data_IF_567788631647
#
_entry.id   IF_567788631647
#
_cell.length_a   1.000
_cell.length_b   1.000
_cell.length_c   1.000
_cell.angle_alpha   90.00
_cell.angle_beta   90.00
_cell.angle_gamma   90.00
#
_symmetry.space_group_name_H-M   'P 1'
#
loop_
_entity.id
_entity.type
_entity.pdbx_description
1 polymer ?
#
# COMPACT_ATOMS: atom_id res chain seq x y z
N UNK A 1 3.08 11.95 8.34
CA UNK A 1 4.58 10.71 7.71
C UNK A 1 4.25 9.44 8.33
N UNK A 2 4.11 8.36 8.09
CA UNK A 2 4.57 6.93 8.52
C UNK A 2 6.18 6.54 8.53
N UNK A 3 6.86 5.79 9.95
CA UNK A 3 8.16 5.58 9.65
C UNK A 3 7.88 4.48 10.34
N UNK A 4 8.82 3.53 9.51
CA UNK A 4 9.15 2.33 10.45
C UNK A 4 10.64 2.29 10.62
N UNK A 5 10.99 1.61 11.53
CA UNK A 5 12.25 1.69 12.50
C UNK A 5 12.61 0.34 12.78
N UNK A 6 13.83 -0.47 12.48
CA UNK A 6 14.10 -1.62 12.20
C UNK A 6 12.79 -2.87 12.55
N UNK A 7 12.17 -2.73 12.16
CA UNK A 7 10.74 -3.45 12.24
C UNK A 7 11.22 -4.89 11.11
N UNK A 8 10.51 -5.62 12.13
CA UNK A 8 11.12 -7.15 12.21
C UNK A 8 9.67 -7.94 12.88
N UNK A 9 9.10 -8.54 11.79
CA UNK A 9 7.85 -10.28 11.93
C UNK A 9 8.08 -11.63 11.82
N UNK A 10 8.40 -12.05 13.17
CA UNK A 10 8.81 -13.31 13.03
C UNK A 10 9.94 -13.62 11.80
N UNK A 11 9.48 -14.63 11.01
CA UNK A 11 10.96 -15.16 10.08
C UNK A 11 10.33 -14.17 8.79
N UNK A 12 8.81 -13.30 8.87
CA UNK A 12 8.51 -13.05 7.65
C UNK A 12 8.83 -11.43 7.39
N UNK A 13 9.25 -11.04 7.98
CA UNK A 13 9.62 -9.05 8.10
C UNK A 13 10.90 -9.38 8.85
N UNK A 14 11.72 -9.05 8.12
CA UNK A 14 13.50 -8.83 8.55
C UNK A 14 14.18 -7.27 8.64
N UNK A 15 14.00 -6.63 9.99
CA UNK A 15 14.94 -5.29 10.22
C UNK A 15 14.72 -4.26 8.67
N UNK A 16 14.01 -4.08 8.68
CA UNK A 16 12.96 -3.28 7.40
C UNK A 16 12.63 -1.52 8.25
N UNK A 17 13.71 -1.00 7.54
CA UNK A 17 13.66 0.80 7.81
C UNK A 17 13.19 1.48 6.61
N UNK A 18 12.31 2.36 6.61
CA UNK A 18 11.86 3.52 5.72
C UNK A 18 10.94 4.44 6.41
N UNK A 19 10.49 5.41 5.74
CA UNK A 19 9.80 6.18 5.81
C UNK A 19 8.85 6.34 4.90
N UNK A 20 7.49 6.63 4.54
CA UNK A 20 5.93 7.16 3.67
C UNK A 20 5.98 8.51 4.19
N UNK A 21 6.20 9.06 3.14
CA UNK A 21 6.09 11.04 3.01
C UNK A 21 4.86 11.23 3.17
N UNK A 22 4.40 12.00 3.66
CA UNK A 22 3.09 12.87 3.73
C UNK A 22 2.27 13.64 2.09
N UNK A 23 3.08 12.58 1.59
CA UNK A 23 2.96 13.22 0.24
C UNK A 23 2.53 12.32 -0.74
N UNK A 24 1.74 12.34 -1.94
CA UNK A 24 1.75 11.40 -3.38
C UNK A 24 1.56 10.02 -3.01
N UNK A 25 1.68 8.72 -3.68
CA UNK A 25 1.31 7.53 -4.05
C UNK A 25 2.18 6.57 -3.74
N UNK A 26 2.71 5.72 -2.67
CA UNK A 26 3.85 5.06 -2.08
C UNK A 26 3.12 3.06 -2.56
N UNK A 27 4.30 2.72 -3.72
CA UNK A 27 4.22 1.69 -3.44
C UNK A 27 4.75 0.16 -2.96
N UNK A 28 4.12 -0.55 -2.06
CA UNK A 28 4.76 -1.99 -1.76
C UNK A 28 4.81 -2.60 -2.85
N UNK A 29 6.08 -2.58 -3.10
CA UNK A 29 6.23 -4.15 -4.70
C UNK A 29 7.07 -5.51 -4.33
N UNK A 30 7.59 -6.21 -4.81
CA UNK A 30 7.82 -7.16 -4.86
C UNK A 30 7.49 -8.76 -4.93
N UNK A 31 8.03 -9.75 -5.34
CA UNK A 31 7.38 -11.22 -5.61
C UNK A 31 6.29 -11.39 -4.26
N UNK A 32 5.33 -12.55 -5.21
CA UNK A 32 4.66 -13.03 -3.92
C UNK A 32 5.28 -13.55 -2.54
N UNK A 33 5.00 -13.48 -1.74
CA UNK A 33 5.53 -13.68 -0.33
C UNK A 33 7.04 -12.85 0.38
N UNK A 34 7.15 -11.82 -0.70
CA UNK A 34 8.13 -11.16 0.03
C UNK A 34 7.93 -9.94 1.40
N UNK A 35 6.48 -10.49 1.88
CA UNK A 35 5.79 -9.94 2.97
C UNK A 35 5.27 -8.59 3.30
N UNK A 36 5.09 -8.26 1.47
CA UNK A 36 4.34 -6.62 1.85
C UNK A 36 2.87 -6.24 2.64
N UNK A 37 1.91 -7.80 1.96
CA UNK A 37 0.91 -7.39 2.98
C UNK A 37 1.33 -7.35 4.50
N UNK A 38 2.21 -8.16 5.43
CA UNK A 38 2.40 -8.40 6.15
C UNK A 38 3.16 -7.09 7.22
N UNK A 39 4.25 -6.58 6.37
CA UNK A 39 4.44 -4.99 6.71
C UNK A 39 3.35 -4.37 6.63
N UNK A 40 2.37 -3.70 5.75
CA UNK A 40 1.21 -3.41 5.52
C UNK A 40 0.37 -3.26 6.99
N UNK A 41 0.28 -4.38 7.46
CA UNK A 41 -0.76 -4.58 8.71
C UNK A 41 0.30 -4.32 10.13
N UNK A 42 1.63 -4.37 9.73
CA UNK A 42 2.52 -3.83 11.04
C UNK A 42 2.17 -1.83 11.03
N UNK A 43 2.25 -1.31 9.38
CA UNK A 43 1.99 -0.27 9.71
C UNK A 43 1.17 0.61 10.18
N UNK A 44 -0.54 -0.59 10.38
CA UNK A 44 -1.42 0.42 10.89
C UNK A 44 -1.88 -0.19 11.96
N UNK A 45 -0.85 -1.30 12.71
CA UNK A 45 -0.89 -1.95 13.57
C UNK A 45 -1.96 -2.96 14.00
N UNK A 46 -2.66 -3.69 12.59
CA UNK A 46 -2.90 -4.94 12.86
C UNK A 46 -1.84 -6.29 13.29
N UNK A 47 -0.66 -5.73 13.18
CA UNK A 47 0.30 -6.72 13.80
C UNK A 47 1.33 -5.99 14.30
N UNK A 48 1.44 -6.73 15.80
CA UNK A 48 3.11 -5.48 16.52
C UNK A 48 4.02 -6.58 15.83
N UNK A 49 4.86 -5.06 15.72
CA UNK A 49 6.66 -6.03 15.54
C UNK A 49 7.08 -6.77 16.53
N UNK A 50 7.57 -8.07 16.16
CA UNK A 50 8.44 -8.53 17.26
C UNK A 50 10.10 -7.99 17.70
N UNK A 51 10.43 -7.08 16.50
CA UNK A 51 11.25 -6.02 16.64
C UNK A 51 11.64 -4.99 16.20
N UNK A 52 11.78 -3.48 16.76
CA UNK A 52 12.01 -2.10 16.23
C UNK A 52 10.55 -1.78 16.31
N UNK A 53 9.93 -0.41 15.41
CA UNK A 53 8.59 -0.18 15.74
C UNK A 53 8.21 1.06 15.08
N UNK A 54 6.68 1.18 14.79
CA UNK A 54 6.66 2.27 13.75
C UNK A 54 5.64 3.49 14.48
N UNK A 55 6.17 4.55 13.84
CA UNK A 55 5.78 5.84 14.08
C UNK A 55 4.93 6.12 13.36
N UNK A 56 3.98 6.95 13.75
CA UNK A 56 2.75 7.80 13.19
C UNK A 56 3.06 8.98 13.64
N UNK A 57 3.54 10.02 12.49
CA UNK A 57 3.72 11.39 13.07
C UNK A 57 4.21 11.71 14.15
N UNK A 58 5.74 10.82 14.17
CA UNK A 58 6.71 10.59 15.20
C UNK A 58 6.43 10.31 16.56
N UNK A 59 5.18 9.40 16.82
CA UNK A 59 4.47 8.89 18.15
C UNK A 59 4.52 7.83 17.35
N UNK A 60 5.17 6.77 18.96
CA UNK A 60 4.91 5.02 18.51
C UNK A 60 3.32 5.04 18.56
N UNK A 61 3.12 3.98 17.19
CA UNK A 61 2.19 3.70 16.98
C UNK A 61 1.15 2.68 17.90
N UNK A 62 1.95 1.77 18.80
CA UNK A 62 1.79 0.83 19.98
C UNK A 62 1.28 1.69 21.22
N UNK A 63 1.87 3.02 20.99
CA UNK A 63 0.92 3.83 22.27
C UNK A 63 -0.54 4.60 22.07
N UNK A 64 -0.71 4.68 20.72
CA UNK A 64 -1.73 5.60 20.43
C UNK A 64 -3.33 4.70 20.72
N UNK A 65 -4.13 5.61 20.87
CA UNK A 65 -5.39 4.44 21.40
C UNK A 65 -6.06 4.68 19.37
N UNK A 66 -7.04 3.31 19.71
CA UNK A 66 -7.20 3.47 18.12
C UNK A 66 -8.33 4.27 17.78
N UNK A 67 -8.91 4.74 18.45
CA UNK A 67 -9.58 5.82 17.81
C UNK A 67 -8.72 6.76 16.98
N UNK A 68 -7.61 7.52 17.64
CA UNK A 68 -6.35 8.33 17.06
C UNK A 68 -5.96 7.95 16.46
N UNK A 69 -5.44 6.81 15.81
CA UNK A 69 -5.00 6.36 14.96
C UNK A 69 -5.73 6.29 13.64
N UNK A 70 -7.24 5.96 13.80
CA UNK A 70 -8.29 5.39 12.84
C UNK A 70 -8.68 6.98 12.29
N UNK A 71 -8.09 8.18 12.89
CA UNK A 71 -8.19 10.07 12.51
C UNK A 71 -6.91 9.73 11.41
N UNK A 72 -5.66 8.94 11.79
CA UNK A 72 -4.50 9.07 10.68
C UNK A 72 -4.81 8.20 9.86
N UNK A 73 -4.98 7.25 9.82
CA UNK A 73 -4.67 5.88 9.11
C UNK A 73 -6.09 5.19 8.32
N UNK A 74 -6.28 5.27 7.24
CA UNK A 74 -7.25 4.65 6.55
C UNK A 74 -6.98 3.31 6.08
N UNK A 75 -7.98 2.23 6.16
CA UNK A 75 -7.64 0.89 5.49
C UNK A 75 -8.17 0.23 4.74
N UNK A 76 -8.12 -0.26 3.28
CA UNK A 76 -8.69 -1.03 2.37
C UNK A 76 -7.13 -2.32 2.81
N UNK A 77 -8.04 -3.75 3.40
CA UNK A 77 -7.21 -4.51 3.67
C UNK A 77 -8.07 -5.46 2.72
N UNK A 78 -7.13 -6.42 1.94
CA UNK A 78 -7.73 -7.87 1.35
C UNK A 78 -8.80 -8.17 2.08
N UNK A 79 -10.40 -8.12 0.87
CA UNK A 79 -11.34 -9.14 1.38
C UNK A 79 -11.15 -10.58 1.66
N UNK A 80 -10.89 -10.92 3.14
CA UNK A 80 -10.84 -12.52 3.09
C UNK A 80 -12.07 -12.59 3.89
N UNK A 81 -13.37 -12.58 4.19
CA UNK A 81 -13.79 -12.43 4.66
C UNK A 81 -15.79 -12.69 4.34
N UNK A 82 -16.66 -12.93 4.91
CA UNK A 82 -17.92 -13.20 4.54
C UNK A 82 -18.46 -11.58 4.87
N UNK A 83 -19.29 -11.02 3.70
CA UNK A 83 -19.79 -9.85 3.67
C UNK A 83 -20.66 -9.34 4.55
N UNK A 84 -20.70 -8.35 5.62
CA UNK A 84 -21.85 -8.62 6.66
C UNK A 84 -23.26 -7.93 5.84
N UNK A 85 -24.28 -8.46 6.50
CA UNK A 85 -25.60 -8.34 6.26
C UNK A 85 -26.16 -6.92 6.45
N UNK A 86 -25.03 -6.13 5.63
CA UNK A 86 -25.50 -4.67 5.54
C UNK A 86 -25.68 -3.93 4.42
N UNK A 87 -26.33 -3.52 3.75
CA UNK A 87 -26.76 -2.48 3.14
C UNK A 87 -25.42 -1.50 2.27
N UNK A 88 -24.95 -1.41 1.17
CA UNK A 88 -23.96 -0.41 0.69
C UNK A 88 -23.16 0.91 1.14
N UNK A 89 -25.07 1.33 1.68
CA UNK A 89 -24.68 2.66 2.18
C UNK A 89 -24.34 2.67 3.88
N UNK A 90 -24.53 1.62 4.41
CA UNK A 90 -24.51 1.29 5.74
C UNK A 90 -23.05 0.83 5.97
N UNK A 91 -22.72 0.06 5.07
CA UNK A 91 -20.99 -0.20 4.84
C UNK A 91 -20.22 1.34 5.16
N UNK A 92 -20.63 2.15 4.27
CA UNK A 92 -19.40 3.35 3.31
C UNK A 92 -20.11 4.31 5.25
N UNK A 93 -21.47 4.24 5.64
CA UNK A 93 -21.20 4.81 6.75
C UNK A 93 -20.48 4.18 7.86
N UNK A 94 -19.96 3.03 7.92
CA UNK A 94 -18.97 2.96 9.12
C UNK A 94 -17.59 3.86 8.79
N UNK A 95 -17.03 4.35 7.73
CA UNK A 95 -16.05 5.13 7.88
C UNK A 95 -16.14 6.19 8.69
N UNK A 96 -17.27 6.45 9.13
CA UNK A 96 -17.71 7.86 9.68
C UNK A 96 -17.07 7.44 11.67
N UNK A 97 -17.38 6.06 11.46
CA UNK A 97 -16.73 5.87 13.01
C UNK A 97 -16.01 6.36 14.13
N UNK A 98 -14.79 6.76 13.35
CA UNK A 98 -13.48 7.27 13.95
C UNK A 98 -14.08 8.83 14.34
N UNK A 99 -15.55 9.71 13.72
CA UNK A 99 -15.91 10.77 14.05
C UNK A 99 -16.97 10.84 14.79
N UNK A 100 -17.06 12.04 15.62
CA UNK A 100 -18.32 11.94 16.77
C UNK A 100 -19.71 13.07 15.93
N UNK A 101 -19.77 13.23 14.98
CA UNK A 101 -20.68 13.37 14.45
C UNK A 101 -20.99 12.30 13.40
N UNK A 102 -22.55 11.76 13.50
CA UNK A 102 -23.16 10.01 13.18
C UNK A 102 -23.87 10.72 11.92
N UNK A 103 -22.76 12.37 11.12
CA UNK A 103 -23.37 12.53 10.20
C UNK A 103 -23.36 11.61 9.26
N UNK A 104 -24.57 11.92 7.80
CA UNK A 104 -24.25 11.00 6.83
C UNK A 104 -23.87 11.56 5.86
N UNK A 105 -22.84 12.93 6.14
CA UNK A 105 -22.39 14.02 5.72
C UNK A 105 -21.47 13.29 4.76
N UNK A 106 -21.40 13.07 3.34
CA UNK A 106 -20.20 12.64 2.06
C UNK A 106 -20.54 11.44 1.83
N UNK A 107 -21.41 10.45 2.25
CA UNK A 107 -21.81 8.57 1.69
C UNK A 107 -22.07 9.08 0.84
N UNK A 108 -22.87 10.13 0.31
CA UNK A 108 -23.34 10.20 -1.47
C UNK A 108 -22.27 10.29 -2.14
N UNK A 109 -21.40 11.27 -1.82
CA UNK A 109 -20.28 11.93 -3.00
C UNK A 109 -19.35 10.59 -2.87
N UNK A 110 -19.16 9.87 -1.85
CA UNK A 110 -17.93 8.67 -1.50
C UNK A 110 -18.74 7.59 -2.77
N UNK A 111 -19.71 7.68 -2.49
CA UNK A 111 -20.89 6.62 -3.16
C UNK A 111 -21.08 6.77 -5.02
N UNK A 112 -20.94 7.88 -4.93
CA UNK A 112 -20.70 8.45 -6.68
C UNK A 112 -19.66 8.57 -6.98
N UNK A 113 -17.73 8.77 -6.24
CA UNK A 113 -16.27 8.76 -6.74
C UNK A 113 -16.60 7.60 -6.77
N UNK A 114 -16.96 6.14 -6.78
CA UNK A 114 -16.92 4.85 -7.05
C UNK A 114 -18.08 3.96 -7.91
N UNK A 115 -18.60 4.95 -8.19
CA UNK A 115 -20.10 4.40 -9.38
C UNK A 115 -21.24 3.31 -8.68
N UNK A 116 -21.07 3.83 -7.08
CA UNK A 116 -21.63 2.52 -6.36
C UNK A 116 -23.26 3.50 -5.68
N UNK A 117 -23.92 4.68 -5.80
CA UNK A 117 -24.99 5.18 -5.44
C UNK A 117 -26.09 4.53 -5.84
N UNK A 118 -26.03 3.84 -7.01
CA UNK A 118 -27.80 3.45 -7.69
C UNK A 118 -27.86 2.10 -6.99
N UNK A 119 -26.82 1.65 -5.86
CA UNK A 119 -26.70 0.17 -5.46
C UNK A 119 -26.63 0.59 -3.71
N UNK A 120 -27.09 1.94 -3.22
CA UNK A 120 -26.86 2.32 -2.27
C UNK A 120 -27.72 1.73 -0.79
N UNK A 121 -28.84 1.04 -1.66
CA UNK A 121 -29.87 0.52 -0.69
C UNK A 121 -29.79 -1.26 -0.86
N UNK A 122 -28.74 -1.45 -1.22
CA UNK A 122 -28.88 -2.76 -1.86
C UNK A 122 -28.08 -3.68 -0.84
N UNK A 123 -28.21 -4.54 -0.54
CA UNK A 123 -27.24 -5.61 0.28
C UNK A 123 -25.66 -6.17 -0.23
N UNK A 124 -25.15 -5.49 0.59
CA UNK A 124 -23.83 -6.08 -0.23
C UNK A 124 -23.12 -7.42 -0.39
N UNK A 125 -24.06 -8.61 0.68
CA UNK A 125 -23.83 -9.87 0.39
C UNK A 125 -24.13 -9.92 -1.35
N UNK A 126 -25.30 -9.12 -2.17
CA UNK A 126 -25.62 -9.95 -2.81
C UNK A 126 -24.45 -8.98 -4.11
N UNK A 127 -23.18 -8.74 -3.89
CA UNK A 127 -22.16 -7.69 -4.79
C UNK A 127 -21.32 -8.37 -5.08
N UNK A 128 -20.67 -8.35 -6.57
CA UNK A 128 -19.64 -8.96 -6.94
C UNK A 128 -18.28 -8.66 -6.51
N UNK A 129 -17.38 -9.28 -6.35
CA UNK A 129 -15.61 -9.04 -5.85
C UNK A 129 -15.60 -7.40 -5.90
N UNK A 130 -15.37 -7.44 -7.49
CA UNK A 130 -15.22 -5.30 -7.63
C UNK A 130 -16.48 -4.60 -7.28
N UNK A 131 -17.39 -4.63 -7.27
CA UNK A 131 -18.12 -3.72 -6.87
C UNK A 131 -18.06 -3.65 -4.73
N UNK A 132 -17.89 -5.36 -4.16
CA UNK A 132 -17.68 -5.20 -2.76
C UNK A 132 -16.20 -4.07 -2.36
N UNK A 133 -15.12 -4.33 -3.54
CA UNK A 133 -13.95 -3.70 -3.39
C UNK A 133 -14.27 -2.57 -3.72
N UNK A 134 -14.91 -1.60 -4.34
CA UNK A 134 -15.54 -0.36 -4.62
C UNK A 134 -15.98 0.22 -3.25
N UNK A 135 -17.15 -0.49 -2.88
CA UNK A 135 -17.50 -0.24 -1.32
C UNK A 135 -16.48 0.06 -0.17
N UNK A 136 -15.63 -1.00 -0.47
CA UNK A 136 -14.71 -0.64 0.90
C UNK A 136 -13.87 0.40 0.44
N UNK A 137 -13.22 1.13 -0.58
CA UNK A 137 -12.56 1.89 -0.93
C UNK A 137 -13.86 3.21 -0.64
N UNK A 138 -14.65 3.35 -1.11
CA UNK A 138 -15.69 4.48 -0.68
C UNK A 138 -15.54 4.78 1.16
N UNK A 139 -16.14 3.52 1.53
CA UNK A 139 -15.75 3.69 3.50
C UNK A 139 -14.48 3.90 3.68
N UNK A 140 -13.32 3.93 3.22
CA UNK A 140 -12.17 4.26 3.48
C UNK A 140 -11.86 5.82 2.92
N UNK A 141 -12.54 6.09 2.09
CA UNK A 141 -12.41 7.71 1.64
C UNK A 141 -13.65 8.97 3.06
N UNK A 142 -14.59 8.35 3.17
CA UNK A 142 -15.42 8.98 3.69
C UNK A 142 -14.94 9.03 5.20
N UNK A 143 -13.68 7.97 5.96
CA UNK A 143 -13.23 8.04 6.92
C UNK A 143 -12.36 9.53 6.55
N UNK A 144 -11.93 10.09 5.71
CA UNK A 144 -10.86 11.27 5.60
C UNK A 144 -9.30 11.37 6.59
N UNK A 145 -9.37 10.29 6.49
CA UNK A 145 -7.37 9.64 7.31
C UNK A 145 -6.72 10.69 6.18
N UNK A 146 -5.43 11.23 7.14
CA UNK A 146 -4.55 11.79 6.60
C UNK A 146 -4.09 10.73 5.38
N UNK A 147 -3.62 9.22 5.83
CA UNK A 147 -3.64 8.35 5.09
C UNK A 147 -4.37 7.27 4.69
N UNK A 148 -4.17 6.55 3.52
CA UNK A 148 -4.69 5.71 3.06
C UNK A 148 -3.76 4.79 3.07
N UNK A 149 -3.83 3.01 3.45
CA UNK A 149 -3.29 2.06 3.20
C UNK A 149 -4.08 1.04 2.07
N UNK A 150 -4.19 0.62 1.59
CA UNK A 150 -4.15 -0.19 0.73
C UNK A 150 -3.92 -1.57 0.26
N UNK A 151 -4.51 -2.43 0.67
CA UNK A 151 -3.68 -4.22 0.65
C UNK A 151 -4.44 -4.94 -0.73
N UNK A 152 -3.79 -4.72 -2.33
CA UNK A 152 -4.57 -5.18 -3.52
C UNK A 152 -5.53 -4.54 -4.01
N UNK A 153 -5.75 -3.24 -4.03
CA UNK A 153 -7.02 -2.87 -4.12
C UNK A 153 -7.94 -3.15 -5.19
N UNK A 154 -7.10 -3.62 -6.56
CA UNK A 154 -7.38 -3.71 -7.91
C UNK A 154 -7.37 -5.32 -7.87
N UNK A 155 -6.94 -6.23 -6.97
CA UNK A 155 -7.40 -7.41 -7.45
C UNK A 155 -9.22 -7.81 -7.54
N UNK A 156 -9.11 -8.79 -8.77
CA UNK A 156 -10.91 -9.30 -8.95
C UNK A 156 -11.48 -7.88 -9.93
N UNK A 157 -10.75 -7.03 -10.06
CA UNK A 157 -11.15 -5.80 -10.71
C UNK A 157 -11.26 -6.31 -12.39
N UNK A 158 -11.69 -6.01 -13.32
CA UNK A 158 -11.44 -6.16 -14.58
C UNK A 158 -10.59 -4.45 -14.86
N UNK A 159 -9.82 -4.44 -15.71
CA UNK A 159 -8.93 -3.22 -16.38
C UNK A 159 -9.72 -1.76 -16.09
N UNK A 160 -10.82 -1.79 -16.08
CA UNK A 160 -11.48 -0.47 -16.58
C UNK A 160 -11.26 -0.01 -14.91
N UNK A 161 -12.65 -0.81 -13.97
CA UNK A 161 -12.46 -0.55 -12.95
C UNK A 161 -10.65 -0.27 -12.06
N UNK A 162 -9.99 -0.96 -12.24
CA UNK A 162 -8.40 -1.45 -12.11
C UNK A 162 -7.80 0.43 -12.01
N UNK A 163 -7.89 0.80 -13.50
CA UNK A 163 -7.88 2.07 -13.81
C UNK A 163 -8.68 3.41 -13.02
N UNK A 164 -9.95 3.25 -12.97
CA UNK A 164 -10.70 3.85 -12.11
C UNK A 164 -10.30 4.29 -10.47
N UNK A 165 -10.47 2.94 -9.76
CA UNK A 165 -9.22 2.89 -8.47
C UNK A 165 -8.26 3.85 -8.51
N UNK A 166 -7.57 3.50 -9.52
CA UNK A 166 -5.77 4.34 -9.30
C UNK A 166 -6.15 5.14 -9.10
N UNK A 167 -6.80 6.32 -10.51
CA UNK A 167 -7.53 8.00 -10.76
C UNK A 167 -7.90 7.81 -9.36
N UNK A 168 -8.76 7.61 -8.80
CA UNK A 168 -9.56 7.90 -7.41
C UNK A 168 -8.34 8.08 -6.50
N UNK A 169 -7.47 6.88 -6.14
CA UNK A 169 -6.29 7.33 -5.06
C UNK A 169 -5.25 8.33 -5.47
N UNK A 170 -5.11 8.80 -6.95
CA UNK A 170 -4.40 9.45 -7.22
C UNK A 170 -4.97 10.69 -7.27
N UNK A 171 -6.23 11.06 -7.45
CA UNK A 171 -6.57 12.32 -6.83
C UNK A 171 -7.66 12.58 -5.44
N UNK A 172 -7.27 10.96 -5.01
CA UNK A 172 -7.95 11.46 -3.12
C UNK A 172 -7.06 12.54 -2.40
N UNK A 173 -7.42 13.59 -1.69
CA UNK A 173 -6.63 14.34 -0.65
C UNK A 173 -5.33 14.16 0.11
N UNK A 174 -5.47 12.82 0.47
CA UNK A 174 -4.66 11.91 1.40
C UNK A 174 -3.35 11.17 0.69
N UNK A 175 -2.43 11.18 1.42
CA UNK A 175 -1.23 9.74 1.00
C UNK A 175 -1.81 8.34 0.85
N UNK A 176 -1.55 7.36 0.00
CA UNK A 176 -2.26 6.43 -0.35
C UNK A 176 -0.16 5.67 -0.09
N UNK A 177 -0.86 4.43 0.42
CA UNK A 177 0.29 3.32 0.44
C UNK A 177 -0.45 1.85 -0.40
N UNK A 178 0.34 1.63 -1.19
CA UNK A 178 -0.51 0.62 -1.88
C UNK A 178 -0.18 -0.79 -2.63
N UNK A 179 -0.32 -1.66 -1.77
CA UNK A 179 0.57 -3.17 -1.56
C UNK A 179 0.51 -3.02 -3.24
N UNK A 180 1.44 -3.52 -4.31
CA UNK A 180 1.02 -3.70 -5.79
C UNK A 180 1.37 -4.90 -6.26
N UNK A 181 1.15 -5.53 -7.07
CA UNK A 181 1.67 -6.92 -8.18
C UNK A 181 2.38 -6.40 -9.65
N UNK A 182 1.08 -5.59 -9.74
CA UNK A 182 1.67 -5.17 -11.40
C UNK A 182 3.12 -3.99 -11.23
N UNK A 183 3.91 -4.17 -11.71
CA UNK A 183 4.60 -3.03 -11.91
C UNK A 183 4.64 -2.29 -12.80
N UNK A 184 4.03 -2.44 -13.43
CA UNK A 184 3.47 -1.63 -14.51
C UNK A 184 2.60 -0.50 -13.87
N UNK A 185 1.73 -1.09 -13.67
CA UNK A 185 0.66 0.03 -12.29
C UNK A 185 1.32 0.57 -11.31
N UNK A 186 2.42 0.35 -10.63
CA UNK A 186 3.34 0.75 -9.82
C UNK A 186 4.53 2.08 -10.86
N UNK A 187 4.60 1.39 -11.85
CA UNK A 187 5.44 2.23 -12.67
C UNK A 187 4.73 3.89 -12.98
N UNK A 188 3.43 4.00 -13.48
CA UNK A 188 2.53 4.90 -13.77
C UNK A 188 2.03 5.31 -12.80
N UNK A 189 1.57 5.05 -11.73
CA UNK A 189 0.27 5.59 -10.45
C UNK A 189 1.47 5.78 -9.57
N UNK A 190 2.35 5.67 -9.18
CA UNK A 190 3.27 5.68 -7.89
C UNK A 190 4.32 6.85 -7.98
N UNK A 191 4.71 7.61 -7.01
CA UNK A 191 5.16 8.76 -7.09
C UNK A 191 6.73 8.26 -6.41
N UNK A 192 6.52 6.80 -5.36
CA UNK A 192 7.56 6.78 -4.62
C UNK A 192 7.17 4.63 -4.61
N UNK A 193 8.42 4.17 -4.88
CA UNK A 193 8.17 2.30 -4.28
C UNK A 193 9.12 1.99 -3.89
N UNK A 194 8.70 0.94 -2.47
CA UNK A 194 9.33 0.37 -1.54
C UNK A 194 9.82 -1.32 -2.17
N UNK A 195 10.65 -1.99 -2.73
CA UNK A 195 10.68 -2.78 -3.08
C UNK A 195 11.03 -4.16 -2.07
N UNK A 196 10.19 -5.02 -1.62
CA UNK A 196 10.76 -6.37 -1.08
C UNK A 196 10.98 -7.31 -1.42
N UNK A 197 12.26 -8.09 -1.31
CA UNK A 197 12.77 -9.84 -1.28
C UNK A 197 12.92 -10.00 -0.44
N UNK A 198 12.20 -11.22 0.05
CA UNK A 198 12.71 -12.74 1.26
C UNK A 198 12.16 -11.40 2.58
N UNK A 199 11.00 -10.59 2.57
CA UNK A 199 11.03 -9.86 4.03
C UNK A 199 12.03 -8.80 4.05
N UNK A 200 13.09 -8.39 3.40
CA UNK A 200 13.62 -7.44 2.92
C UNK A 200 13.85 -6.32 2.58
N UNK A 201 13.73 -4.89 2.58
CA UNK A 201 13.78 -3.92 2.14
C UNK A 201 15.15 -4.19 0.74
N UNK A 202 15.07 -4.11 -0.22
CA UNK A 202 15.81 -4.19 -1.43
C UNK A 202 16.24 -3.15 -1.70
N UNK A 203 15.17 -1.78 -2.67
CA UNK A 203 15.72 -1.12 -2.71
C UNK A 203 14.13 0.23 -2.66
N UNK A 204 14.65 1.48 -2.48
CA UNK A 204 13.83 2.68 -2.13
C UNK A 204 13.80 3.98 -3.52
N UNK A 205 12.84 4.30 -3.86
CA UNK A 205 12.85 5.56 -4.52
C UNK A 205 11.75 5.64 -5.65
N UNK A 206 12.05 6.81 -6.89
CA UNK A 206 10.97 6.87 -7.58
C UNK A 206 10.85 5.80 -8.69
N UNK A 207 9.73 5.58 -8.92
CA UNK A 207 9.55 4.03 -9.57
C UNK A 207 10.46 3.80 -10.79
N UNK A 208 10.88 5.07 -11.63
CA UNK A 208 12.09 4.83 -12.51
C UNK A 208 13.04 4.79 -12.47
N UNK A 209 13.81 4.41 -11.10
CA UNK A 209 14.98 4.36 -10.73
C UNK A 209 15.08 2.84 -10.09
N UNK A 210 13.96 2.61 -9.35
CA UNK A 210 13.68 0.89 -8.55
C UNK A 210 13.21 0.25 -9.87
N UNK A 211 12.32 0.47 -10.38
CA UNK A 211 11.57 -0.69 -11.58
C UNK A 211 13.03 -0.58 -13.15
N UNK A 212 13.67 -0.91 -12.71
CA UNK A 212 14.94 -1.17 -13.67
C UNK A 212 15.63 -2.66 -14.04
N UNK A 213 15.67 -3.02 -15.09
CA UNK A 213 16.51 -4.70 -15.33
C UNK A 213 17.30 -5.46 -14.27
N UNK A 214 18.17 -4.30 -13.97
CA UNK A 214 19.29 -4.89 -13.32
C UNK A 214 18.65 -4.89 -11.49
N UNK A 215 17.85 -4.64 -11.51
CA UNK A 215 17.25 -4.89 -9.74
C UNK A 215 16.14 -6.17 -10.21
N UNK A 216 15.30 -5.70 -10.71
CA UNK A 216 14.04 -7.19 -11.21
C UNK A 216 14.64 -8.38 -12.00
N UNK A 217 15.23 -8.47 -12.42
CA UNK A 217 15.72 -9.27 -13.60
C UNK A 217 16.03 -10.74 -12.05
N UNK A 218 16.77 -10.35 -11.50
CA UNK A 218 17.86 -11.26 -10.24
C UNK A 218 16.50 -11.39 -8.68
N UNK A 219 15.49 -10.50 -8.85
CA UNK A 219 14.58 -10.72 -8.13
C UNK A 219 13.19 -11.85 -8.56
N UNK A 220 12.69 -11.15 -9.73
CA UNK A 220 11.63 -11.80 -10.22
C UNK A 220 11.91 -13.40 -11.02
N UNK A 221 13.52 -13.26 -11.42
CA UNK A 221 14.05 -14.02 -11.90
C UNK A 221 13.45 -14.50 -13.64
N UNK A 222 13.45 -13.45 -14.48
CA UNK A 222 12.38 -13.21 -15.64
C UNK A 222 13.69 -12.06 -16.00
N UNK A 223 13.70 -11.96 -17.57
CA UNK A 223 14.13 -10.72 -18.69
C UNK A 223 13.45 -9.67 -18.49
N UNK A 224 13.88 -8.56 -18.25
CA UNK A 224 12.68 -7.31 -17.58
C UNK A 224 13.72 -6.43 -19.36
N UNK A 225 12.43 -5.98 -20.49
CA UNK A 225 12.74 -5.20 -21.14
C UNK A 225 11.91 -3.82 -20.96
N UNK A 226 12.60 -2.76 -21.04
CA UNK A 226 12.26 -1.96 -20.58
C UNK A 226 12.01 -0.45 -21.55
N UNK A 227 10.72 -0.38 -21.94
CA UNK A 227 10.24 0.81 -23.22
C UNK A 227 10.28 2.37 -22.01
N UNK A 228 9.84 2.94 -22.79
CA UNK A 228 9.95 4.57 -22.25
C UNK A 228 9.11 4.46 -20.43
N UNK A 229 7.63 4.00 -20.76
CA UNK A 229 6.57 3.71 -19.55
C UNK A 229 6.39 2.57 -19.83
N UNK A 230 6.79 1.74 -19.61
CA UNK A 230 6.61 -0.18 -19.72
C UNK A 230 7.48 -0.94 -19.52
N UNK A 231 7.45 -1.86 -19.12
CA UNK A 231 8.04 -2.97 -18.72
C UNK A 231 7.26 -3.88 -19.02
N UNK A 232 8.54 -4.93 -19.65
CA UNK A 232 7.74 -6.13 -20.42
C UNK A 232 8.91 -7.18 -19.77
N UNK A 233 8.23 -8.31 -19.67
CA UNK A 233 8.61 -9.67 -18.95
C UNK A 233 8.83 -10.71 -20.02
N UNK A 234 10.15 -11.44 -20.15
CA UNK A 234 10.10 -12.74 -20.72
C UNK A 234 10.73 -13.52 -19.66
N UNK A 235 10.62 -14.92 -20.27
CA UNK A 235 11.14 -15.48 -19.28
C UNK A 235 12.49 -16.22 -20.04
N UNK A 236 13.20 -16.38 -19.05
CA UNK A 236 14.99 -16.73 -19.64
C UNK A 236 14.65 -18.36 -20.64
N UNK A 237 15.18 -17.80 -21.58
CA UNK A 237 15.46 -19.27 -22.80
C UNK A 237 17.05 -19.68 -22.13
N UNK A 238 16.74 -20.59 -21.96
CA UNK A 238 17.37 -21.80 -21.33
C UNK A 238 18.78 -21.54 -20.90
N UNK A 239 18.80 -20.42 -20.44
CA UNK A 239 20.34 -20.23 -19.89
C UNK A 239 19.47 -20.41 -17.74
N UNK A 240 20.70 -21.49 -17.35
CA UNK A 240 20.18 -21.50 -16.01
C UNK A 240 20.53 -20.10 -14.71
N UNK A 241 20.11 -19.50 -14.29
CA UNK A 241 21.00 -17.77 -13.74
C UNK A 241 22.04 -18.42 -13.13
N UNK A 242 22.92 -17.60 -13.47
CA UNK A 242 24.72 -17.67 -12.74
C UNK A 242 24.02 -17.44 -11.16
N UNK A 243 24.73 -18.35 -10.54
CA UNK A 243 24.82 -17.93 -8.93
C UNK A 243 25.12 -16.97 -8.07
N UNK A 244 23.80 -16.42 -7.45
CA UNK A 244 24.18 -15.30 -6.61
C UNK A 244 25.53 -15.15 -5.78
N UNK A 245 26.26 -14.61 -6.34
CA UNK A 245 27.80 -14.25 -5.47
C UNK A 245 27.28 -12.55 -5.56
N UNK A 246 26.27 -12.42 -4.51
CA UNK A 246 26.06 -10.88 -4.13
C UNK A 246 27.14 -10.43 -2.83
N UNK A 247 27.93 -9.77 -3.14
CA UNK A 247 28.72 -8.93 -2.15
C UNK A 247 27.75 -8.84 -0.59
N UNK A 248 28.13 -9.18 0.32
CA UNK A 248 27.50 -8.71 1.73
C UNK A 248 27.32 -7.36 1.42
N UNK A 249 26.27 -6.54 2.04
CA UNK A 249 26.35 -5.26 1.95
C UNK A 249 27.25 -4.55 3.18
N UNK A 250 27.96 -3.58 2.89
CA UNK A 250 29.39 -2.77 3.03
C UNK A 250 28.41 -2.59 4.62
N UNK A 251 28.69 -2.62 6.01
CA UNK A 251 28.31 -2.74 7.19
C UNK A 251 28.80 -0.68 7.50
N UNK A 252 29.21 -0.24 6.83
CA UNK A 252 30.11 1.00 7.18
C UNK A 252 29.11 2.03 6.25
N UNK A 253 28.48 2.32 5.53
CA UNK A 253 27.59 3.91 5.40
C UNK A 253 27.03 4.14 7.05
N UNK A 254 28.00 4.76 8.02
CA UNK A 254 27.42 5.88 8.83
C UNK A 254 26.30 6.71 7.88
N UNK A 255 25.29 7.46 8.57
CA UNK A 255 24.52 8.43 8.04
C UNK A 255 25.07 9.74 8.10
N UNK A 256 25.57 10.17 7.12
CA UNK A 256 26.05 11.47 7.02
C UNK A 256 25.29 12.52 7.92
N UNK A 257 26.29 13.55 8.85
CA UNK A 257 25.53 14.45 9.15
C UNK A 257 24.70 15.87 8.80
N UNK A 258 23.19 16.26 8.79
CA UNK A 258 23.40 17.07 8.29
C UNK A 258 23.74 18.19 9.35
N UNK A 259 24.65 18.98 8.50
CA UNK A 259 25.08 20.03 9.29
C UNK A 259 23.89 20.70 8.76
N UNK A 260 23.49 21.60 10.53
CA UNK A 260 22.89 22.97 10.19
C UNK A 260 23.45 24.41 9.63
N UNK A 261 23.05 24.86 8.59
CA UNK A 261 23.08 26.36 8.19
C UNK A 261 22.20 26.92 8.92
N UNK A 262 22.31 27.71 10.34
CA UNK A 262 21.86 28.54 10.42
C UNK A 262 22.43 29.79 9.30
N UNK A 263 21.99 30.67 8.74
CA UNK A 263 21.72 32.03 8.48
C UNK A 263 20.69 32.65 7.99
#
# INVERSE_FOLDING_TARGET
>A
MITAENVSYQEIIKDISFEIPDHGVVGLVGPNGSGKTTLLRTLFGALQPTEGRVLLNGAPLASMRARKIAHELSVVAQDSGEPPQMTVAEVVRLGRLPHKDNSDDGIIDALKSVGMLHKAQAPLTHRSGGERQRVMIARAFIQDASHILLDEPTNHLDIHYQLEVFKLIKDYRANATVVLHDLNMALEYCDWVHLLEEGRLVESGPPGEVLVPEILEPIYNVRVVRAEHHLHFERFENEKPAQKNRPAPDRTAHPGRLQQRRN
#
